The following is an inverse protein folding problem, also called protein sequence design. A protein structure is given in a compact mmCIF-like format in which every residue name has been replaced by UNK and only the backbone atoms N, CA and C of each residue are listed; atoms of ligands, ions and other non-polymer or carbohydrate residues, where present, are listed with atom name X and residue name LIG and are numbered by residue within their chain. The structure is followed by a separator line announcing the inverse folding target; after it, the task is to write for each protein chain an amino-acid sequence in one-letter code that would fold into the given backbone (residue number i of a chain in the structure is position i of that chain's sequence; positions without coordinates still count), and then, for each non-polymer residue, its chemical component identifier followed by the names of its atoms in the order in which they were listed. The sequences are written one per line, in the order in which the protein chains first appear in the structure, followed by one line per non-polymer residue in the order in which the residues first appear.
data_IF_839858517673
#
_entry.id   IF_839858517673
#
_cell.length_a   1.000
_cell.length_b   1.000
_cell.length_c   1.000
_cell.angle_alpha   90.00
_cell.angle_beta   90.00
_cell.angle_gamma   90.00
#
_symmetry.space_group_name_H-M   'P 1'
#
loop_
_entity.id
_entity.type
_entity.pdbx_description
1 polymer ?
#
# COMPACT_ATOMS: atom_id res chain seq x y z
N UNK A 1 48.87 -40.78 11.10
CA UNK A 1 48.61 -41.04 9.95
C UNK A 1 46.87 -41.25 9.49
N UNK A 2 46.49 -42.14 10.33
CA UNK A 2 44.81 -42.88 9.62
C UNK A 2 44.46 -41.50 10.16
N UNK A 3 44.03 -40.98 11.17
CA UNK A 3 42.96 -40.23 11.89
C UNK A 3 43.22 -38.65 11.16
N UNK A 4 44.30 -38.32 10.56
CA UNK A 4 44.64 -36.91 9.86
C UNK A 4 43.58 -37.36 8.27
N UNK A 5 43.94 -38.91 7.55
CA UNK A 5 43.42 -39.28 6.32
C UNK A 5 41.78 -39.16 6.79
N UNK A 6 41.34 -39.45 7.74
CA UNK A 6 39.92 -39.34 8.02
C UNK A 6 39.23 -37.80 8.16
N UNK A 7 39.81 -36.61 8.92
CA UNK A 7 39.81 -35.87 8.82
C UNK A 7 40.14 -35.11 7.76
N UNK A 8 40.57 -35.37 6.63
CA UNK A 8 41.05 -35.04 5.22
C UNK A 8 39.54 -35.55 4.32
N UNK A 9 39.38 -36.55 4.64
CA UNK A 9 37.96 -37.17 3.88
C UNK A 9 36.65 -36.60 4.38
N UNK A 10 36.56 -36.23 5.85
CA UNK A 10 35.33 -35.73 6.41
C UNK A 10 35.33 -34.38 5.70
N UNK A 11 36.76 -33.58 5.72
CA UNK A 11 36.93 -32.25 5.32
C UNK A 11 36.24 -31.79 3.13
N UNK A 12 36.43 -33.06 2.90
CA UNK A 12 36.48 -32.88 1.20
C UNK A 12 34.73 -33.23 1.38
N UNK A 13 33.95 -34.51 1.77
CA UNK A 13 32.63 -34.73 2.07
C UNK A 13 32.04 -33.48 2.01
N UNK A 14 32.18 -33.01 3.25
CA UNK A 14 31.73 -31.51 4.01
C UNK A 14 31.68 -30.23 2.66
N UNK A 15 32.95 -30.36 2.09
CA UNK A 15 33.44 -29.08 0.83
C UNK A 15 32.49 -29.30 -0.13
N UNK A 16 32.63 -30.63 -0.43
CA UNK A 16 31.68 -31.34 -2.01
C UNK A 16 29.83 -31.09 -1.44
N UNK A 17 29.73 -31.43 -0.37
CA UNK A 17 28.07 -31.47 0.21
C UNK A 17 27.80 -29.36 0.15
N UNK A 18 28.22 -29.02 0.44
CA UNK A 18 28.57 -27.20 0.73
C UNK A 18 28.70 -26.83 -0.80
N UNK A 19 29.30 -27.09 -1.73
CA UNK A 19 29.31 -27.12 -3.38
C UNK A 19 28.14 -27.72 -3.64
N UNK A 20 27.34 -28.69 -3.55
CA UNK A 20 26.46 -29.58 -4.26
C UNK A 20 24.84 -28.46 -4.05
N UNK A 21 24.95 -28.06 -2.10
CA UNK A 21 23.74 -27.38 -1.94
C UNK A 21 23.96 -26.05 -2.88
N UNK A 22 24.90 -25.55 -2.84
CA UNK A 22 25.48 -24.17 -3.39
C UNK A 22 24.69 -24.40 -5.15
N UNK A 23 25.24 -25.41 -6.01
CA UNK A 23 24.89 -25.52 -7.11
C UNK A 23 23.33 -25.57 -6.62
N UNK A 24 22.48 -26.82 -6.47
CA UNK A 24 21.19 -26.57 -6.45
C UNK A 24 20.55 -26.09 -5.74
N UNK A 25 20.95 -25.39 -5.10
CA UNK A 25 20.36 -23.86 -4.83
C UNK A 25 20.60 -22.52 -5.79
N UNK A 26 21.44 -22.85 -6.74
CA UNK A 26 21.60 -22.02 -7.20
C UNK A 26 20.92 -21.83 -8.71
N UNK A 27 20.22 -23.22 -9.10
CA UNK A 27 19.92 -24.26 -10.39
C UNK A 27 18.30 -24.01 -10.05
N UNK A 28 17.92 -24.20 -8.45
CA UNK A 28 16.55 -23.72 -8.43
C UNK A 28 16.31 -22.32 -8.32
N UNK A 29 17.02 -21.22 -8.08
CA UNK A 29 16.79 -19.69 -8.09
C UNK A 29 16.59 -20.02 -9.61
N UNK A 30 17.37 -20.27 -10.79
CA UNK A 30 17.04 -19.61 -11.88
C UNK A 30 16.02 -20.55 -13.03
N UNK A 31 15.84 -21.74 -12.40
CA UNK A 31 13.96 -22.06 -12.63
C UNK A 31 13.33 -21.45 -12.18
N UNK A 32 13.20 -20.56 -11.33
CA UNK A 32 11.89 -19.53 -10.75
C UNK A 32 11.63 -18.30 -11.24
N UNK A 33 12.19 -18.35 -11.73
CA UNK A 33 12.59 -16.81 -13.09
C UNK A 33 12.70 -16.80 -14.60
N UNK A 34 12.63 -18.29 -14.78
CA UNK A 34 12.45 -18.56 -16.26
C UNK A 34 10.94 -18.02 -16.74
N UNK A 35 11.03 -17.25 -17.95
CA UNK A 35 9.59 -16.83 -18.72
C UNK A 35 9.76 -18.05 -19.62
N UNK A 36 8.09 -18.30 -19.56
CA UNK A 36 7.63 -19.75 -20.57
C UNK A 36 6.93 -18.81 -21.74
N UNK A 37 6.20 -19.56 -22.85
CA UNK A 37 5.43 -18.98 -23.55
C UNK A 37 4.10 -18.53 -23.17
N UNK A 38 3.38 -18.98 -22.51
CA UNK A 38 2.56 -19.06 -21.06
C UNK A 38 2.46 -17.84 -20.33
N UNK A 39 3.63 -17.76 -19.92
CA UNK A 39 3.83 -16.50 -19.53
C UNK A 39 3.82 -14.97 -20.35
N UNK A 40 4.72 -14.83 -21.30
CA UNK A 40 4.52 -14.25 -22.63
C UNK A 40 3.18 -13.62 -22.70
N UNK A 41 2.25 -14.87 -23.14
CA UNK A 41 1.15 -14.79 -23.36
C UNK A 41 0.02 -13.99 -22.53
N UNK A 42 0.03 -14.52 -21.68
CA UNK A 42 -0.45 -14.04 -20.38
C UNK A 42 -0.55 -12.29 -20.10
N UNK A 43 0.96 -12.03 -20.27
CA UNK A 43 1.19 -10.61 -20.14
C UNK A 43 0.74 -10.20 -21.48
N UNK A 44 0.51 -10.42 -22.58
CA UNK A 44 -0.17 -9.86 -24.06
C UNK A 44 -1.33 -9.38 -23.99
N UNK A 45 -1.58 -10.89 -23.35
CA UNK A 45 -3.45 -10.70 -22.64
C UNK A 45 -3.51 -9.89 -22.08
N UNK A 46 -2.82 -9.93 -20.87
CA UNK A 46 -3.29 -8.92 -19.80
C UNK A 46 -3.36 -7.18 -21.15
N UNK A 47 -2.28 -6.60 -21.76
CA UNK A 47 -2.05 -5.40 -22.31
C UNK A 47 -3.08 -5.68 -22.92
N UNK A 48 -3.53 -6.13 -24.14
CA UNK A 48 -4.74 -6.25 -24.63
C UNK A 48 -6.29 -5.41 -24.10
N UNK A 49 -6.45 -6.61 -22.86
CA UNK A 49 -7.42 -6.48 -21.95
C UNK A 49 -7.46 -5.08 -21.57
N UNK A 50 -6.40 -4.47 -20.99
CA UNK A 50 -5.80 -3.00 -20.56
C UNK A 50 -6.25 -2.24 -21.43
N UNK A 51 -5.91 -2.28 -22.80
CA UNK A 51 -6.06 -1.50 -24.16
C UNK A 51 -7.96 -1.20 -24.70
N UNK A 52 -8.13 -2.53 -24.42
CA UNK A 52 -9.97 -2.27 -24.49
C UNK A 52 -10.49 -1.87 -23.83
N UNK A 53 -10.08 -2.02 -22.51
CA UNK A 53 -10.67 -1.36 -20.87
C UNK A 53 -10.66 0.34 -21.24
N UNK A 54 -9.16 0.63 -21.87
CA UNK A 54 -9.10 2.28 -21.99
C UNK A 54 -9.79 2.53 -22.79
N UNK A 55 -10.08 2.02 -24.20
CA UNK A 55 -10.83 2.74 -24.93
C UNK A 55 -12.22 2.27 -24.48
N UNK A 56 -12.57 1.42 -23.79
CA UNK A 56 -14.08 1.49 -24.06
C UNK A 56 -14.90 2.40 -22.43
N UNK A 57 -13.54 2.83 -21.60
CA UNK A 57 -14.53 3.40 -20.44
C UNK A 57 -13.54 4.57 -19.93
N UNK A 58 -12.63 4.57 -20.68
CA UNK A 58 -11.37 5.86 -20.56
C UNK A 58 -11.73 6.95 -20.37
N UNK A 59 -13.13 7.42 -21.32
CA UNK A 59 -13.40 9.14 -21.85
C UNK A 59 -12.61 9.42 -22.75
N UNK A 60 -12.43 9.22 -23.83
CA UNK A 60 -11.04 9.55 -24.62
C UNK A 60 -9.84 9.61 -24.39
N UNK A 61 -10.00 8.70 -23.18
CA UNK A 61 -8.02 7.92 -22.96
C UNK A 61 -7.80 6.79 -24.08
N UNK A 62 -6.69 7.15 -24.47
CA UNK A 62 -6.10 6.22 -25.53
C UNK A 62 -5.16 5.41 -24.58
N UNK A 63 -4.83 3.99 -24.76
CA UNK A 63 -3.87 3.27 -24.31
C UNK A 63 -2.67 2.44 -25.48
N UNK A 64 -1.83 3.09 -25.51
CA UNK A 64 -0.62 3.11 -27.05
C UNK A 64 0.48 1.71 -25.79
N UNK A 65 0.65 0.66 -26.40
CA UNK A 65 1.48 -0.15 -26.32
C UNK A 65 3.04 0.35 -26.34
N UNK A 66 3.72 0.00 -25.19
CA UNK A 66 5.21 0.50 -25.23
C UNK A 66 6.38 -0.55 -26.07
N UNK A 67 7.48 -0.52 -25.73
CA UNK A 67 8.32 -1.42 -26.03
C UNK A 67 8.24 -2.88 -26.28
N UNK A 68 7.55 -3.27 -24.22
CA UNK A 68 7.45 -4.75 -24.48
C UNK A 68 5.98 -4.91 -24.17
N UNK A 69 5.98 -6.03 -23.42
CA UNK A 69 4.00 -6.67 -22.59
C UNK A 69 3.83 -5.50 -21.73
N UNK A 70 5.03 -5.11 -20.90
CA UNK A 70 4.63 -4.43 -19.84
C UNK A 70 4.42 -2.85 -19.92
N UNK A 71 4.95 -2.51 -20.70
CA UNK A 71 5.00 -0.97 -20.79
C UNK A 71 3.52 -0.41 -21.23
N UNK A 72 2.95 0.90 -21.11
CA UNK A 72 2.03 1.12 -21.56
C UNK A 72 1.75 3.05 -21.66
N UNK A 73 1.42 3.39 -22.75
CA UNK A 73 1.56 5.23 -22.57
C UNK A 73 -0.13 5.18 -22.53
N UNK A 74 -0.79 6.47 -21.36
CA UNK A 74 -2.02 6.81 -21.69
C UNK A 74 -1.86 8.10 -22.32
N UNK A 75 -2.31 8.08 -23.57
CA UNK A 75 -2.76 9.71 -23.78
C UNK A 75 -4.33 9.95 -23.62
N UNK A 76 -4.01 11.28 -23.72
CA UNK A 76 -4.71 11.87 -23.33
C UNK A 76 -5.41 12.88 -24.85
N UNK A 77 -6.73 12.90 -25.16
CA UNK A 77 -7.39 13.71 -25.98
C UNK A 77 -6.26 14.77 -26.74
N UNK A 78 -5.74 15.21 -28.31
CA UNK A 78 -5.33 16.84 -28.57
C UNK A 78 -5.78 17.42 -28.23
N UNK A 79 -7.07 18.13 -28.11
CA UNK A 79 -7.75 18.74 -27.73
C UNK A 79 -7.97 19.09 -25.95
N UNK A 80 -7.09 18.48 -25.27
CA UNK A 80 -7.34 18.37 -23.59
C UNK A 80 -6.25 19.71 -23.08
N UNK A 81 -6.88 20.63 -22.52
CA UNK A 81 -6.08 21.44 -21.90
C UNK A 81 -5.60 21.17 -20.70
N UNK A 82 -4.24 21.13 -20.79
CA UNK A 82 -3.81 21.29 -19.16
C UNK A 82 -3.58 22.48 -18.43
N UNK A 83 -4.09 22.33 -17.57
CA UNK A 83 -4.20 23.74 -16.05
C UNK A 83 -3.17 23.79 -15.27
N UNK A 84 -2.31 22.56 -15.51
CA UNK A 84 -1.41 22.79 -14.02
C UNK A 84 -0.24 22.96 -14.66
N UNK A 85 0.76 23.82 -14.12
CA UNK A 85 1.77 24.07 -14.40
C UNK A 85 3.06 23.90 -13.47
N UNK A 86 3.83 23.15 -13.73
CA UNK A 86 5.09 22.67 -12.65
C UNK A 86 5.62 23.79 -11.87
N UNK A 87 5.52 24.30 -10.52
CA UNK A 87 6.47 25.50 -9.68
C UNK A 87 7.16 25.19 -10.20
N UNK A 88 8.47 24.46 -10.17
CA UNK A 88 10.14 25.06 -10.45
C UNK A 88 9.58 25.34 -11.79
N UNK A 89 9.68 24.20 -12.61
CA UNK A 89 9.88 24.51 -14.30
C UNK A 89 9.27 25.59 -15.13
N UNK A 90 7.84 25.30 -14.60
CA UNK A 90 6.91 26.35 -15.21
C UNK A 90 6.91 25.62 -16.59
N UNK A 91 6.64 24.59 -16.90
CA UNK A 91 6.14 23.52 -17.94
C UNK A 91 4.75 23.03 -17.43
N UNK A 92 3.81 23.41 -18.48
CA UNK A 92 2.37 22.52 -18.35
C UNK A 92 2.60 21.26 -18.00
N UNK A 93 1.55 20.57 -17.67
CA UNK A 93 1.33 18.96 -17.34
C UNK A 93 1.35 18.36 -18.86
N UNK A 94 2.21 17.32 -18.70
CA UNK A 94 1.74 16.74 -20.09
C UNK A 94 1.06 16.00 -20.13
N UNK A 95 0.11 15.42 -21.46
CA UNK A 95 -0.53 14.92 -22.00
C UNK A 95 -0.48 13.11 -22.39
N UNK A 96 0.49 12.82 -22.03
CA UNK A 96 1.06 11.29 -22.25
C UNK A 96 1.36 10.92 -20.88
N UNK A 97 1.20 9.90 -20.25
CA UNK A 97 1.90 8.79 -18.83
C UNK A 97 2.18 7.85 -19.08
N UNK A 98 3.05 6.96 -18.86
CA UNK A 98 3.85 6.33 -18.92
C UNK A 98 3.52 5.12 -17.82
N UNK A 99 3.32 4.35 -18.33
CA UNK A 99 2.95 2.92 -17.03
C UNK A 99 3.55 1.29 -17.29
N UNK A 100 3.97 0.65 -16.44
CA UNK A 100 4.11 -0.73 -16.21
C UNK A 100 3.17 -1.51 -15.35
N UNK A 101 2.45 -2.11 -16.69
CA UNK A 101 1.19 -3.04 -15.83
C UNK A 101 1.90 -4.02 -15.85
N UNK A 102 2.63 -4.87 -15.50
CA UNK A 102 3.67 -6.08 -14.48
C UNK A 102 3.90 -5.18 -13.48
N UNK A 103 5.07 -4.33 -13.40
CA UNK A 103 5.19 -3.78 -12.15
C UNK A 103 3.92 -3.21 -11.15
N UNK A 104 2.71 -3.17 -11.83
CA UNK A 104 1.19 -2.89 -11.11
C UNK A 104 0.60 -3.97 -10.84
N UNK A 105 0.38 -4.91 -11.41
CA UNK A 105 -0.30 -6.14 -11.14
C UNK A 105 0.63 -6.40 -10.04
N UNK A 106 1.62 -6.90 -9.74
CA UNK A 106 2.95 -7.72 -9.00
C UNK A 106 2.73 -6.84 -7.48
N UNK A 107 2.79 -5.43 -7.96
CA UNK A 107 2.66 -4.81 -6.70
C UNK A 107 1.21 -4.96 -6.08
N UNK A 108 0.16 -4.78 -6.98
CA UNK A 108 -1.50 -4.14 -6.50
C UNK A 108 -1.67 -5.95 -5.97
N UNK A 109 -1.45 -6.49 -6.16
CA UNK A 109 -1.92 -7.92 -5.76
C UNK A 109 -1.30 -8.56 -4.00
N UNK A 110 0.30 -7.96 -4.29
CA UNK A 110 0.76 -8.24 -2.86
C UNK A 110 -0.09 -7.41 -2.23
N UNK A 111 -0.03 -6.09 -2.12
CA UNK A 111 -1.00 -4.97 -1.20
C UNK A 111 -2.19 -5.81 -1.04
N UNK A 112 -2.82 -6.17 -1.70
CA UNK A 112 -4.32 -7.17 -1.78
C UNK A 112 -4.21 -8.84 -0.50
N UNK A 113 -3.14 -8.70 -0.29
CA UNK A 113 -2.81 -10.11 0.29
C UNK A 113 -2.19 -9.53 1.55
N UNK A 114 -1.96 -8.37 1.91
CA UNK A 114 -1.12 -7.85 2.98
C UNK A 114 -2.09 -7.18 3.75
N UNK A 115 -1.20 -6.74 5.07
CA UNK A 115 -2.13 -5.74 6.15
C UNK A 115 -0.93 -4.23 5.60
N UNK A 116 -1.78 -3.06 5.19
CA UNK A 116 -1.47 -1.71 5.41
C UNK A 116 -1.08 -1.05 6.57
N UNK A 117 -1.10 -1.22 7.81
CA UNK A 117 -1.34 -0.66 9.36
C UNK A 117 0.04 -1.19 9.62
N UNK A 118 0.95 -0.11 9.77
CA UNK A 118 2.37 -0.48 10.63
C UNK A 118 2.46 -0.98 12.30
N UNK A 119 2.85 -2.01 12.15
CA UNK A 119 2.84 -3.14 13.66
C UNK A 119 4.24 -2.98 14.27
N UNK A 120 3.95 -3.33 15.50
CA UNK A 120 5.32 -3.35 16.05
C UNK A 120 5.91 -4.64 15.83
N UNK A 121 5.30 -5.66 15.55
CA UNK A 121 5.79 -6.89 14.78
C UNK A 121 6.74 -6.76 13.57
N UNK A 122 6.11 -6.29 12.65
CA UNK A 122 6.71 -5.23 11.40
C UNK A 122 8.32 -4.92 11.97
N UNK A 123 8.33 -3.85 12.67
CA UNK A 123 9.66 -3.03 13.41
C UNK A 123 10.40 -4.34 14.05
N UNK A 124 10.20 -4.97 14.52
CA UNK A 124 11.06 -6.14 15.43
C UNK A 124 11.47 -7.23 14.33
N UNK A 125 10.43 -7.41 12.89
CA UNK A 125 10.90 -8.28 12.27
C UNK A 125 12.47 -7.78 11.39
N UNK A 126 12.20 -6.21 11.47
CA UNK A 126 13.09 -5.22 10.31
C UNK A 126 14.35 -5.65 11.09
N UNK A 127 15.66 -5.91 10.48
CA UNK A 127 17.11 -6.13 11.26
C UNK A 127 17.72 -4.22 11.40
N UNK A 128 17.63 -4.02 12.00
CA UNK A 128 17.63 -2.50 12.68
C UNK A 128 16.26 -1.59 12.71
N UNK A 129 15.40 -2.53 12.87
CA UNK A 129 14.02 -1.84 12.47
C UNK A 129 13.81 -0.81 13.18
N UNK A 130 14.33 -0.55 14.64
CA UNK A 130 13.76 0.77 15.43
C UNK A 130 14.64 1.71 14.96
N UNK A 131 16.05 1.60 14.62
CA UNK A 131 17.08 2.50 14.50
C UNK A 131 17.08 3.09 13.45
N UNK A 132 16.67 2.48 12.21
CA UNK A 132 16.34 3.21 10.78
C UNK A 132 14.88 3.28 10.33
N UNK A 133 13.85 2.38 11.06
CA UNK A 133 12.98 2.54 10.46
C UNK A 133 11.94 3.03 11.16
N UNK A 134 11.57 2.77 12.44
CA UNK A 134 10.77 3.34 13.27
C UNK A 134 11.21 4.84 14.03
N UNK A 135 12.55 4.85 13.88
CA UNK A 135 13.23 6.69 14.25
C UNK A 135 12.83 7.46 13.25
N UNK A 136 12.44 6.71 11.61
CA UNK A 136 11.98 7.73 10.83
C UNK A 136 10.74 8.19 10.87
N UNK A 137 9.81 7.05 11.28
CA UNK A 137 8.17 7.28 11.82
C UNK A 137 8.05 8.38 12.90
N UNK A 138 9.20 8.66 13.54
CA UNK A 138 8.65 9.63 14.84
C UNK A 138 9.30 11.55 14.26
N UNK A 139 8.56 12.38 14.30
CA UNK A 139 9.10 13.52 14.00
C UNK A 139 10.17 13.78 15.23
N UNK A 140 11.51 14.47 15.07
CA UNK A 140 12.72 14.90 15.36
C UNK A 140 12.50 16.09 16.11
N UNK A 141 11.65 16.40 16.88
CA UNK A 141 11.76 17.19 17.91
C UNK A 141 12.50 17.52 19.48
N UNK A 142 12.76 15.89 19.28
CA UNK A 142 13.63 15.48 20.81
C UNK A 142 14.55 14.64 19.61
N UNK A 143 15.97 14.97 20.15
CA UNK A 143 17.06 14.00 19.91
C UNK A 143 17.14 12.75 20.26
N UNK A 144 16.24 12.14 19.45
CA UNK A 144 16.08 10.54 19.64
C UNK A 144 17.20 9.68 19.63
N UNK A 145 18.30 9.98 18.90
CA UNK A 145 19.72 9.47 18.50
C UNK A 145 18.91 8.17 17.63
N UNK A 146 18.81 8.38 16.78
CA UNK A 146 18.45 7.17 15.89
C UNK A 146 17.82 5.27 16.44
N UNK A 147 16.85 6.12 17.35
CA UNK A 147 16.44 5.08 18.74
C UNK A 147 17.07 4.47 19.69
N UNK A 148 18.48 4.99 19.84
CA UNK A 148 19.58 4.24 20.89
C UNK A 148 19.03 3.61 22.12
N UNK A 149 18.08 5.20 22.59
CA UNK A 149 17.50 4.23 23.43
C UNK A 149 15.58 3.61 22.84
N UNK A 150 15.79 2.37 22.94
CA UNK A 150 14.52 1.95 22.34
C UNK A 150 13.14 1.94 23.20
N UNK A 151 13.88 1.80 24.37
CA UNK A 151 12.47 2.37 25.39
C UNK A 151 11.60 3.56 25.18
N UNK A 152 12.13 4.65 25.19
CA UNK A 152 11.61 5.84 24.95
C UNK A 152 11.18 6.32 23.14
N UNK A 153 11.39 5.23 22.05
CA UNK A 153 10.90 5.17 20.83
C UNK A 153 9.76 4.31 20.80
N UNK A 154 9.71 3.31 21.87
CA UNK A 154 8.76 2.34 21.79
C UNK A 154 7.47 2.84 22.43
N UNK A 155 7.61 4.31 23.97
CA UNK A 155 6.67 4.90 24.42
C UNK A 155 6.19 6.10 23.39
N UNK A 156 6.77 6.42 22.33
CA UNK A 156 6.30 7.47 21.86
C UNK A 156 5.75 6.72 20.34
N UNK A 157 5.77 5.45 20.41
CA UNK A 157 4.66 5.18 19.26
C UNK A 157 3.86 4.04 19.88
N UNK A 158 3.61 3.93 21.03
CA UNK A 158 2.89 2.85 21.55
C UNK A 158 1.02 3.37 21.86
N UNK A 159 0.86 4.48 21.07
CA UNK A 159 -0.65 4.87 21.11
C UNK A 159 -1.14 4.49 20.01
N UNK A 160 -0.26 4.18 18.97
CA UNK A 160 -0.40 4.11 17.70
C UNK A 160 0.04 2.82 16.50
N UNK A 161 0.97 2.42 16.92
CA UNK A 161 1.38 1.14 16.80
C UNK A 161 0.77 -0.16 17.66
N UNK A 162 -0.06 -0.90 16.73
CA UNK A 162 -0.46 -2.00 17.28
C UNK A 162 0.30 -3.31 17.31
N UNK A 163 0.49 -4.09 18.16
CA UNK A 163 1.29 -5.07 18.57
C UNK A 163 1.51 -5.90 17.13
N UNK A 164 0.10 -6.35 16.54
CA UNK A 164 -0.05 -7.43 15.63
C UNK A 164 -1.09 -6.53 14.63
N UNK A 165 -1.44 -7.07 12.98
CA UNK A 165 -2.17 -5.99 12.36
C UNK A 165 -3.80 -6.06 13.22
N UNK A 166 -4.71 -5.12 13.22
CA UNK A 166 -5.69 -5.02 13.72
C UNK A 166 -6.96 -5.55 12.74
N UNK A 167 -6.81 -5.74 11.57
CA UNK A 167 -7.22 -6.16 9.83
C UNK A 167 -6.72 -6.62 9.50
N UNK A 168 -7.73 -7.89 9.06
CA UNK A 168 -7.13 -9.04 7.87
C UNK A 168 -7.19 -8.52 6.58
N UNK A 169 -6.77 -8.86 5.54
CA UNK A 169 -6.40 -8.76 4.24
C UNK A 169 -8.13 -9.30 3.89
N UNK A 170 -8.86 -8.36 2.95
CA UNK A 170 -10.30 -8.89 2.26
C UNK A 170 -11.36 -8.91 3.88
N UNK A 171 -10.82 -8.39 4.78
CA UNK A 171 -12.38 -8.58 6.19
C UNK A 171 -12.80 -8.26 5.58
N UNK A 172 -13.04 -7.24 4.70
CA UNK A 172 -14.44 -6.41 4.22
C UNK A 172 -15.17 -6.93 2.82
N UNK A 173 -16.40 -6.68 2.36
CA UNK A 173 -16.42 -7.34 1.69
C UNK A 173 -17.13 -6.27 0.61
N UNK A 174 -17.50 -5.49 0.38
CA UNK A 174 -17.54 -3.97 -0.57
C UNK A 174 -16.76 -2.85 0.35
N UNK A 175 -16.25 -1.82 0.38
CA UNK A 175 -16.35 -1.08 0.72
C UNK A 175 -15.88 0.17 -0.48
N UNK A 176 -16.61 1.77 -0.17
CA UNK A 176 -16.29 2.77 -0.57
C UNK A 176 -14.91 3.57 -0.10
N UNK A 177 -14.43 4.23 -1.04
CA UNK A 177 -13.68 4.80 -0.69
C UNK A 177 -13.72 7.12 -0.79
N UNK A 178 -13.87 7.52 -0.28
CA UNK A 178 -14.91 8.82 -0.02
C UNK A 178 -13.47 9.95 -0.09
N UNK A 179 -13.23 10.50 -1.64
CA UNK A 179 -12.71 11.34 -1.68
C UNK A 179 -12.87 12.87 -1.28
N UNK A 180 -12.70 13.96 -1.17
CA UNK A 180 -12.65 15.41 -1.39
C UNK A 180 -13.33 16.54 -2.13
N UNK A 181 -13.54 15.80 -3.43
CA UNK A 181 -13.82 16.98 -4.15
C UNK A 181 -15.20 17.70 -4.04
N UNK A 182 -15.44 18.60 -4.88
CA UNK A 182 -16.99 19.32 -4.86
C UNK A 182 -17.52 18.46 -6.16
N UNK A 183 -17.13 17.11 -6.81
CA UNK A 183 -17.60 17.16 -7.93
C UNK A 183 -19.03 15.67 -7.07
N UNK A 184 -18.37 15.52 -5.51
CA UNK A 184 -19.70 14.93 -4.95
C UNK A 184 -20.90 15.37 -4.66
N UNK A 185 -21.06 16.86 -4.82
CA UNK A 185 -22.60 18.31 -4.39
C UNK A 185 -23.15 17.39 -6.05
N UNK A 186 -22.88 17.09 -7.10
CA UNK A 186 -23.24 16.95 -8.70
C UNK A 186 -23.83 15.83 -8.37
N UNK A 187 -23.86 14.79 -7.68
CA UNK A 187 -25.02 13.68 -7.58
C UNK A 187 -24.70 13.24 -6.27
N UNK A 188 -26.39 12.72 -5.99
CA UNK A 188 -26.67 11.98 -4.68
C UNK A 188 -26.15 10.69 -4.08
N UNK A 189 -24.85 10.68 -4.03
CA UNK A 189 -24.31 9.09 -4.01
C UNK A 189 -24.65 8.50 -2.33
N UNK A 190 -25.30 9.32 -1.31
CA UNK A 190 -24.94 9.16 -0.11
C UNK A 190 -25.81 7.68 0.49
N UNK A 191 -27.01 7.41 0.01
CA UNK A 191 -27.63 6.20 0.32
C UNK A 191 -27.11 5.30 -0.40
N UNK A 192 -26.18 5.51 -1.68
CA UNK A 192 -25.13 4.07 -1.90
C UNK A 192 -24.36 4.02 -1.16
N UNK A 193 -23.43 4.81 -0.58
CA UNK A 193 -22.02 4.89 0.01
C UNK A 193 -23.05 4.55 1.45
N UNK A 194 -23.89 4.56 1.75
CA UNK A 194 -24.18 3.77 3.05
C UNK A 194 -24.59 2.42 2.80
N UNK A 195 -24.73 1.96 1.65
CA UNK A 195 -24.40 0.31 1.75
C UNK A 195 -23.51 -0.27 1.50
N UNK A 196 -22.18 1.03 1.69
CA UNK A 196 -21.22 -0.56 1.64
C UNK A 196 -20.71 -0.75 3.26
N UNK A 197 -19.95 -2.37 2.98
CA UNK A 197 -19.94 -2.78 4.82
C UNK A 197 -18.52 -2.05 5.52
N UNK A 198 -17.54 -1.20 4.58
CA UNK A 198 -16.89 -0.08 5.38
C UNK A 198 -16.64 1.08 4.37
N UNK A 199 -16.53 1.83 4.72
CA UNK A 199 -16.70 3.59 3.85
C UNK A 199 -15.40 4.08 4.81
N UNK A 200 -14.04 4.36 4.39
CA UNK A 200 -13.30 5.56 3.98
C UNK A 200 -12.45 6.66 3.38
N UNK A 201 -12.65 7.40 4.60
CA UNK A 201 -12.87 9.13 4.12
C UNK A 201 -11.63 9.41 4.83
N UNK A 202 -11.31 10.53 4.23
CA UNK A 202 -10.24 11.51 4.11
C UNK A 202 -9.77 12.88 4.85
N UNK A 203 -8.95 13.00 5.83
CA UNK A 203 -8.82 14.44 6.53
C UNK A 203 -9.77 14.67 6.93
N UNK A 204 -9.84 16.11 7.07
CA UNK A 204 -10.66 16.76 7.71
C UNK A 204 -12.39 17.05 7.07
N UNK A 205 -12.52 16.08 6.08
CA UNK A 205 -13.90 16.05 5.26
C UNK A 205 -15.09 15.86 6.38
N UNK A 206 -16.13 16.67 6.37
CA UNK A 206 -17.27 16.38 7.05
C UNK A 206 -18.10 15.90 6.55
N UNK A 207 -19.39 15.08 7.08
CA UNK A 207 -20.51 14.74 6.63
C UNK A 207 -21.93 15.39 6.51
N UNK A 208 -21.60 16.21 7.75
CA UNK A 208 -23.09 17.15 8.43
C UNK A 208 -23.32 18.14 7.15
N UNK A 209 -24.61 18.28 6.77
CA UNK A 209 -25.01 18.83 6.02
C UNK A 209 -24.53 18.78 4.43
N UNK A 210 -24.00 17.31 4.15
CA UNK A 210 -23.63 16.62 3.04
C UNK A 210 -23.74 15.43 3.05
N UNK A 211 -25.01 14.78 3.73
CA UNK A 211 -25.37 13.52 3.83
C UNK A 211 -25.97 12.94 2.47
N UNK A 212 -26.55 13.88 1.59
CA UNK A 212 -26.99 13.38 0.62
C UNK A 212 -26.51 12.82 -0.33
N UNK A 213 -25.18 13.34 -0.30
CA UNK A 213 -24.12 13.33 -1.66
C UNK A 213 -23.21 12.44 -0.96
N UNK A 214 -22.67 12.65 0.36
CA UNK A 214 -21.42 11.81 0.35
C UNK A 214 -22.02 10.49 1.81
N UNK A 215 -23.12 10.06 1.74
CA UNK A 215 -23.62 9.39 3.12
C UNK A 215 -23.07 9.67 3.94
N UNK A 216 -23.77 8.99 5.13
CA UNK A 216 -23.65 9.03 7.22
C UNK A 216 -22.64 7.91 7.46
N UNK A 217 -22.11 7.36 7.00
CA UNK A 217 -21.55 6.19 7.17
C UNK A 217 -19.97 6.34 7.64
N UNK A 218 -19.28 6.07 8.68
CA UNK A 218 -17.65 6.12 8.32
C UNK A 218 -17.55 5.16 8.75
N UNK A 219 -16.41 4.12 8.32
CA UNK A 219 -15.33 3.42 9.39
C UNK A 219 -13.81 3.53 9.44
N UNK A 220 -13.26 4.10 7.93
CA UNK A 220 -11.74 5.00 8.53
C UNK A 220 -11.70 6.03 7.89
N UNK A 221 -10.74 6.50 8.56
CA UNK A 221 -10.24 7.96 8.00
C UNK A 221 -8.87 8.16 8.05
N UNK A 222 -8.52 8.40 6.40
CA UNK A 222 -7.12 9.00 6.73
C UNK A 222 -6.58 10.09 6.16
N UNK A 223 -5.49 9.95 7.23
CA UNK A 223 -5.07 11.91 7.31
C UNK A 223 -4.05 12.19 7.01
N UNK A 224 -3.99 13.38 6.42
CA UNK A 224 -2.19 13.97 5.81
C UNK A 224 -1.65 14.71 7.19
N UNK A 225 -0.93 15.13 6.87
CA UNK A 225 0.24 15.89 8.06
C UNK A 225 -0.87 17.01 8.53
N UNK A 226 -1.49 17.45 7.85
CA UNK A 226 -2.04 18.79 8.41
C UNK A 226 -3.13 18.69 9.40
N UNK A 227 -4.18 17.40 8.96
CA UNK A 227 -5.10 16.36 9.93
C UNK A 227 -4.96 16.04 11.22
N UNK A 228 -3.79 15.46 10.66
CA UNK A 228 -2.70 14.56 12.28
C UNK A 228 -2.67 15.60 13.10
N UNK A 229 -2.51 16.53 12.63
CA UNK A 229 -1.80 17.60 14.00
C UNK A 229 -2.82 18.38 14.18
N UNK A 230 -4.25 18.50 13.73
CA UNK A 230 -5.65 18.57 14.40
C UNK A 230 -6.79 17.74 14.69
N UNK A 231 -6.01 16.43 14.73
CA UNK A 231 -6.18 15.38 15.72
C UNK A 231 -7.73 15.10 16.54
N UNK A 232 -7.88 16.38 17.45
CA UNK A 232 -8.90 16.52 18.31
C UNK A 232 -10.06 17.16 16.98
N UNK A 233 -9.79 18.22 16.10
CA UNK A 233 -10.94 18.40 15.46
C UNK A 233 -11.68 17.04 14.74
N UNK A 234 -10.61 16.54 13.97
CA UNK A 234 -10.73 15.48 13.37
C UNK A 234 -11.69 14.50 14.01
N UNK A 235 -11.75 14.36 15.15
CA UNK A 235 -11.88 13.06 16.10
C UNK A 235 -13.46 13.63 16.54
N UNK A 236 -14.15 14.73 16.31
CA UNK A 236 -14.98 15.29 16.73
C UNK A 236 -15.92 15.08 14.86
N UNK A 237 -15.76 15.04 14.06
CA UNK A 237 -16.08 14.91 12.75
C UNK A 237 -17.39 13.93 12.63
N UNK A 238 -17.07 12.80 13.59
CA UNK A 238 -17.95 11.65 13.74
C UNK A 238 -18.44 11.24 14.79
N UNK A 239 -19.08 10.47 14.74
CA UNK A 239 -19.68 9.55 16.31
C UNK A 239 -17.95 9.22 16.92
N UNK A 240 -18.30 9.95 18.43
CA UNK A 240 -16.91 9.46 19.02
C UNK A 240 -16.69 8.25 19.27
N UNK A 241 -15.22 7.37 18.64
CA UNK A 241 -14.97 5.88 18.70
C UNK A 241 -15.44 5.47 18.02
N UNK A 242 -16.01 5.40 16.50
CA UNK A 242 -16.69 4.73 16.22
C UNK A 242 -15.98 4.47 14.72
N UNK A 243 -14.93 5.68 14.26
CA UNK A 243 -14.74 5.57 13.13
C UNK A 243 -12.73 5.41 13.67
N UNK A 244 -12.03 4.48 13.18
CA UNK A 244 -10.52 4.48 13.16
C UNK A 244 -9.69 5.37 12.34
N UNK A 245 -8.69 6.02 12.80
CA UNK A 245 -8.01 7.31 11.99
C UNK A 245 -6.70 6.88 12.24
N UNK A 246 -6.68 6.80 10.74
CA UNK A 246 -5.20 6.18 10.25
C UNK A 246 -4.35 7.45 9.52
N UNK A 247 -3.09 7.29 10.42
CA UNK A 247 -2.11 8.41 9.87
C UNK A 247 -1.28 7.81 9.62
N UNK A 248 -1.37 8.47 7.91
CA UNK A 248 -0.14 7.96 7.02
C UNK A 248 1.66 8.73 6.91
N UNK A 249 1.90 9.67 7.95
CA UNK A 249 3.00 10.10 8.04
C UNK A 249 3.68 10.02 9.30
N UNK A 250 4.45 11.08 9.92
CA UNK A 250 5.10 10.63 11.16
C UNK A 250 4.14 10.94 12.49
N UNK A 251 4.58 10.43 13.35
CA UNK A 251 3.86 11.09 14.84
C UNK A 251 4.53 12.01 15.14
N UNK A 252 3.66 12.99 15.71
CA UNK A 252 4.48 14.59 16.39
C UNK A 252 3.86 14.25 18.04
N UNK A 253 4.85 14.78 19.22
CA UNK A 253 5.06 14.66 20.66
C UNK A 253 3.51 15.52 20.56
N UNK A 254 3.14 16.47 20.19
CA UNK A 254 1.91 17.31 20.23
C UNK A 254 0.47 16.11 20.04
N UNK A 255 0.94 15.06 18.93
CA UNK A 255 -0.07 14.34 18.46
C UNK A 255 -0.22 13.44 20.08
N UNK A 256 0.56 12.76 20.57
CA UNK A 256 0.76 11.65 21.55
C UNK A 256 -0.05 12.29 22.53
N UNK A 257 0.76 14.03 22.98
CA UNK A 257 -0.22 14.55 24.01
C UNK A 257 -1.44 14.62 23.77
N UNK A 258 -2.06 15.15 22.63
CA UNK A 258 -3.48 14.90 22.49
C UNK A 258 -4.30 13.85 22.39
N UNK A 259 -3.81 12.81 22.10
CA UNK A 259 -4.08 11.30 22.35
C UNK A 259 -4.26 10.80 23.66
N UNK A 260 -3.19 11.82 24.40
CA UNK A 260 -3.41 11.12 26.06
C UNK A 260 -4.39 11.91 26.69
N UNK A 261 -4.34 13.17 26.87
CA UNK A 261 -5.22 14.33 27.45
C UNK A 261 -6.16 15.18 27.00
N UNK A 262 -6.24 14.55 25.78
CA UNK A 262 -8.19 15.17 24.94
C UNK A 262 -8.74 13.60 25.19
N UNK A 263 -9.81 13.89 25.45
CA UNK A 263 -11.13 12.85 24.95
C UNK A 263 -11.12 12.15 23.94
N UNK A 264 -10.19 12.06 23.18
CA UNK A 264 -10.21 11.02 21.93
C UNK A 264 -10.60 9.76 21.90
N UNK A 265 -11.96 9.30 21.61
CA UNK A 265 -12.02 7.61 21.58
C UNK A 265 -11.76 6.52 20.68
N UNK A 266 -11.33 7.91 19.75
CA UNK A 266 -11.38 6.88 18.63
C UNK A 266 -9.93 6.50 18.41
N UNK A 267 -9.87 4.82 18.23
CA UNK A 267 -8.19 4.06 17.69
C UNK A 267 -7.48 4.94 16.75
N UNK A 268 -6.30 5.39 16.32
CA UNK A 268 -5.03 5.96 16.26
C UNK A 268 -4.35 5.13 15.64
N UNK A 269 -3.74 4.49 14.23
CA UNK A 269 -2.69 4.15 13.46
C UNK A 269 -1.90 4.35 12.84
N UNK A 270 -0.86 3.57 13.15
CA UNK A 270 -0.19 4.45 11.59
C UNK A 270 0.05 3.45 10.33
N UNK A 271 -0.08 4.04 9.33
CA UNK A 271 -0.30 3.64 8.08
C UNK A 271 1.71 2.85 7.88
N UNK A 272 1.72 2.10 7.24
CA UNK A 272 3.25 1.40 7.01
C UNK A 272 3.11 2.07 5.41
N UNK A 273 2.07 1.65 4.40
CA UNK A 273 2.15 1.86 3.29
C UNK A 273 2.66 1.50 2.30
N UNK A 274 2.73 0.82 1.03
CA UNK A 274 3.37 0.56 0.22
C UNK A 274 4.32 1.59 -0.57
N UNK A 275 5.50 1.65 -1.45
CA UNK A 275 6.06 2.15 -2.22
C UNK A 275 5.66 1.98 -3.16
N UNK A 276 4.43 2.98 -4.12
CA UNK A 276 4.54 2.88 -5.24
C UNK A 276 5.10 4.15 -6.53
N UNK A 277 6.08 4.28 -5.98
CA UNK A 277 7.04 5.65 -6.80
C UNK A 277 6.44 6.98 -7.11
N UNK A 278 7.21 7.70 -7.35
CA UNK A 278 6.97 9.26 -7.28
C UNK A 278 5.50 9.91 -7.97
N UNK A 279 4.65 9.05 -8.63
CA UNK A 279 3.50 9.14 -8.91
C UNK A 279 2.50 9.05 -7.71
N UNK A 280 2.40 8.73 -6.53
CA UNK A 280 1.79 8.13 -5.23
C UNK A 280 1.61 8.57 -4.48
N UNK A 281 1.87 9.75 -3.81
CA UNK A 281 2.07 10.39 -2.66
C UNK A 281 0.44 10.90 -2.35
N UNK A 282 -0.44 11.03 -2.77
CA UNK A 282 -1.96 11.72 -2.37
C UNK A 282 -2.29 11.00 -0.91
N UNK A 283 -3.41 11.63 -0.26
CA UNK A 283 -4.26 11.01 0.54
C UNK A 283 -4.80 9.84 0.06
N UNK A 284 -5.90 10.22 -1.00
CA UNK A 284 -6.07 10.05 -1.95
C UNK A 284 -6.19 8.11 -2.32
N UNK A 285 -4.61 8.11 -3.14
CA UNK A 285 -4.08 6.86 -3.22
C UNK A 285 -3.43 5.98 -2.11
N UNK A 286 -3.66 6.66 -1.03
CA UNK A 286 -3.46 5.65 0.26
C UNK A 286 -4.58 5.18 0.67
N UNK A 287 -5.80 5.71 0.42
CA UNK A 287 -7.38 5.48 1.48
C UNK A 287 -7.50 4.32 0.05
N UNK A 288 -6.67 4.71 -0.87
CA UNK A 288 -7.37 3.20 -1.62
C UNK A 288 -6.36 1.91 -1.43
N UNK A 289 -5.47 2.08 -0.98
CA UNK A 289 -4.10 0.88 -0.70
C UNK A 289 -4.82 0.66 0.46
N UNK A 290 -4.96 1.12 0.96
CA UNK A 290 -5.75 0.43 2.34
C UNK A 290 -7.08 -0.32 2.52
N UNK A 291 -7.89 0.15 1.70
CA UNK A 291 -9.16 -0.55 1.46
C UNK A 291 -8.80 -1.59 0.42
N UNK A 292 -7.61 -1.79 -0.67
CA UNK A 292 -7.36 -2.76 -1.50
C UNK A 292 -7.03 -4.04 -0.43
N UNK A 293 -5.89 -3.13 0.20
CA UNK A 293 -5.63 -4.28 1.28
C UNK A 293 -6.68 -5.04 2.30
N UNK A 294 -7.56 -4.24 2.52
CA UNK A 294 -8.64 -4.93 3.68
C UNK A 294 -10.26 -5.07 3.17
N UNK A 295 -10.37 -4.99 1.97
CA UNK A 295 -11.50 -5.41 1.46
C UNK A 295 -11.61 -6.06 0.21
N UNK A 296 -12.61 -7.25 -0.28
CA UNK A 296 -12.53 -8.00 -1.58
C UNK A 296 -12.68 -6.81 -2.72
N UNK A 297 -13.89 -6.11 -2.86
CA UNK A 297 -14.62 -4.88 -4.19
C UNK A 297 -14.08 -3.36 -3.27
N UNK A 298 -13.41 -2.80 -4.21
CA UNK A 298 -13.40 -1.22 -3.67
C UNK A 298 -14.16 -0.03 -4.82
N UNK A 299 -14.86 0.74 -4.04
CA UNK A 299 -15.75 1.80 -5.47
C UNK A 299 -15.19 2.85 -4.56
N UNK A 300 -14.71 4.13 -5.60
CA UNK A 300 -14.13 5.20 -5.45
C UNK A 300 -15.29 6.51 -5.61
N UNK A 301 -14.76 7.55 -4.75
CA UNK A 301 -16.32 8.68 -5.37
C UNK A 301 -15.51 10.11 -4.87
N UNK A 302 -15.79 10.63 -5.66
CA UNK A 302 -14.83 12.01 -5.42
C UNK A 302 -13.72 12.53 -5.23
N UNK A 303 -12.99 11.86 -6.86
CA UNK A 303 -11.35 12.04 -6.96
C UNK A 303 -11.08 12.81 -8.37
N UNK A 304 -12.49 13.66 -8.87
CA UNK A 304 -12.11 14.02 -10.04
C UNK A 304 -11.60 13.84 -11.27
N UNK A 305 -12.17 12.95 -11.53
CA UNK A 305 -11.55 11.67 -12.59
C UNK A 305 -11.82 11.66 -14.24
N UNK A 306 -12.91 12.62 -14.52
CA UNK A 306 -13.15 12.64 -15.63
C UNK A 306 -12.92 13.84 -16.31
N UNK A 307 -13.10 14.12 -17.53
CA UNK A 307 -13.09 15.41 -18.24
C UNK A 307 -14.05 16.55 -17.80
N UNK A 308 -13.44 17.92 -18.12
CA UNK A 308 -14.68 18.73 -17.93
C UNK A 308 -14.19 19.66 -16.97
N UNK A 309 -14.01 19.06 -15.47
CA UNK A 309 -13.64 19.53 -14.50
C UNK A 309 -12.95 21.09 -14.78
N UNK A 310 -13.23 22.49 -14.41
CA UNK A 310 -12.64 23.76 -14.56
C UNK A 310 -11.88 23.97 -13.16
N UNK A 311 -12.39 23.70 -11.85
CA UNK A 311 -11.30 23.95 -10.73
C UNK A 311 -10.95 22.62 -10.10
N UNK A 312 -10.45 22.50 -9.07
CA UNK A 312 -10.48 21.65 -7.65
C UNK A 312 -10.75 22.40 -6.90
N UNK A 313 -12.41 21.97 -6.43
CA UNK A 313 -12.85 22.25 -5.27
C UNK A 313 -13.14 21.30 -4.70
N UNK A 314 -13.43 21.72 -3.08
CA UNK A 314 -13.77 20.62 -2.28
C UNK A 314 -14.92 20.73 -1.84
N UNK A 315 -15.94 19.43 -1.67
CA UNK A 315 -17.56 19.84 -1.67
C UNK A 315 -17.95 20.81 -0.15
N UNK A 316 -16.81 21.21 0.42
CA UNK A 316 -16.77 21.62 2.48
C UNK A 316 -15.89 22.57 2.46
N UNK A 317 -15.59 23.49 1.70
CA UNK A 317 -14.90 24.48 1.47
C UNK A 317 -14.52 25.06 -0.04
N UNK A 318 -14.67 26.95 -0.57
CA UNK A 318 -13.86 27.36 -1.72
C UNK A 318 -13.12 26.71 -2.02
N UNK A 319 -13.48 27.01 -3.54
CA UNK A 319 -12.11 26.65 -4.33
C UNK A 319 -10.78 27.46 -3.83
N UNK A 320 -9.87 26.40 -3.85
CA UNK A 320 -8.68 27.00 -3.34
C UNK A 320 -7.56 27.33 -4.33
N UNK A 321 -8.03 27.21 -5.78
CA UNK A 321 -7.56 27.42 -7.37
C UNK A 321 -6.25 25.90 -7.33
N UNK A 322 -6.85 24.85 -6.68
CA UNK A 322 -6.05 23.80 -6.59
C UNK A 322 -6.06 22.89 -8.31
N UNK A 323 -5.00 21.93 -8.35
CA UNK A 323 -4.71 20.87 -9.29
C UNK A 323 -6.09 19.66 -9.71
N UNK A 324 -6.02 19.83 -10.89
CA UNK A 324 -6.90 18.13 -11.69
C UNK A 324 -5.98 17.12 -12.04
N UNK A 325 -4.76 17.00 -11.47
CA UNK A 325 -3.65 15.80 -11.87
C UNK A 325 -4.23 15.17 -13.16
N UNK A 326 -3.78 15.23 -14.04
CA UNK A 326 -4.00 14.14 -15.57
C UNK A 326 -3.20 13.02 -15.54
N UNK A 327 -2.11 12.98 -14.29
CA UNK A 327 -1.46 12.43 -14.04
C UNK A 327 -2.59 10.86 -12.99
N UNK A 328 -2.97 11.43 -12.45
CA UNK A 328 -4.03 11.29 -11.42
C UNK A 328 -5.03 10.11 -12.31
N UNK A 329 -5.25 11.10 -12.88
CA UNK A 329 -6.70 10.57 -13.48
C UNK A 329 -6.56 9.26 -14.38
N UNK A 330 -5.23 9.08 -15.41
CA UNK A 330 -4.81 8.30 -16.16
C UNK A 330 -3.96 7.08 -15.27
N UNK A 331 -3.93 7.59 -13.69
CA UNK A 331 -3.40 6.16 -12.70
C UNK A 331 -4.86 5.67 -12.29
N UNK A 332 -5.43 6.00 -11.98
CA UNK A 332 -7.34 5.83 -11.63
C UNK A 332 -7.67 5.09 -12.27
N UNK A 333 -7.69 5.54 -13.72
CA UNK A 333 -8.19 4.83 -15.03
C UNK A 333 -7.59 3.44 -14.99
N UNK A 334 -6.02 3.36 -15.01
CA UNK A 334 -5.21 2.08 -14.99
C UNK A 334 -5.98 1.02 -13.83
N UNK A 335 -5.97 1.69 -12.38
CA UNK A 335 -5.89 1.00 -11.83
C UNK A 335 -7.99 -0.04 -11.86
N UNK A 336 -8.85 0.99 -12.12
CA UNK A 336 -10.26 0.34 -13.10
C UNK A 336 -10.16 -0.59 -14.55
N UNK A 337 -8.85 -0.36 -14.97
CA UNK A 337 -9.08 -1.44 -16.16
C UNK A 337 -8.18 -2.37 -15.98
N UNK A 338 -7.54 -2.69 -14.26
CA UNK A 338 -6.77 -3.79 -13.58
C UNK A 338 -7.99 -4.36 -13.18
N UNK A 339 -8.98 -3.66 -12.69
CA UNK A 339 -10.03 -4.17 -12.10
C UNK A 339 -9.74 -4.32 -10.73
N UNK A 340 -9.20 -3.32 -10.01
CA UNK A 340 -8.82 -3.19 -8.84
C UNK A 340 -9.67 -2.23 -8.33
N UNK A 341 -10.29 -1.17 -8.89
CA UNK A 341 -11.49 -0.31 -8.30
C UNK A 341 -12.47 -0.09 -9.43
N UNK A 342 -13.60 0.25 -8.76
CA UNK A 342 -15.04 1.01 -9.99
C UNK A 342 -14.79 2.41 -9.47
N UNK A 343 -14.67 3.47 -10.39
CA UNK A 343 -14.56 5.16 -10.68
C UNK A 343 -16.25 5.35 -10.89
N UNK A 344 -16.58 5.96 -9.51
CA UNK A 344 -17.88 6.94 -9.33
C UNK A 344 -17.94 8.02 -9.55
N UNK A 345 -18.52 8.93 -10.22
CA UNK A 345 -18.33 10.25 -10.76
C UNK A 345 -19.74 10.88 -11.67
N UNK A 346 -19.47 12.15 -11.45
CA UNK A 346 -20.91 12.03 -12.14
C UNK A 346 -21.18 11.97 -13.39
N UNK A 347 -20.00 11.51 -14.46
CA UNK A 347 -20.16 11.07 -15.82
C UNK A 347 -20.31 9.54 -15.83
N UNK A 348 -20.64 8.73 -14.30
CA UNK A 348 -20.04 7.65 -14.00
C UNK A 348 -20.92 7.25 -13.18
N UNK A 349 -22.59 7.89 -13.35
CA UNK A 349 -22.83 7.65 -12.19
C UNK A 349 -24.06 6.51 -11.71
N UNK A 350 -24.30 5.90 -12.88
CA UNK A 350 -24.79 4.52 -12.47
C UNK A 350 -24.59 3.69 -11.59
N UNK A 351 -25.16 3.16 -10.64
CA UNK A 351 -24.56 2.00 -9.93
C UNK A 351 -24.36 0.98 -10.22
N UNK A 352 -25.01 0.68 -11.50
CA UNK A 352 -25.18 -0.49 -12.27
C UNK A 352 -24.05 -0.77 -13.32
N UNK A 353 -23.30 0.27 -13.70
CA UNK A 353 -22.24 0.20 -14.31
C UNK A 353 -21.62 -0.88 -14.25
N UNK A 354 -21.69 -1.40 -15.96
CA UNK A 354 -20.12 -2.47 -15.89
C UNK A 354 -19.26 -2.10 -16.59
N UNK A 355 -17.86 -2.13 -15.90
CA UNK A 355 -16.69 -2.26 -16.22
C UNK A 355 -16.50 -2.47 -17.72
N UNK A 356 -16.26 -2.63 -19.13
CA UNK A 356 -15.75 -3.31 -20.09
C UNK A 356 -14.57 -3.88 -19.74
N UNK A 357 -14.58 -4.93 -20.48
CA UNK A 357 -13.25 -5.65 -20.84
C UNK A 357 -12.17 -5.82 -19.41
N UNK A 358 -12.66 -5.70 -17.99
CA UNK A 358 -11.59 -5.91 -16.52
C UNK A 358 -11.28 -7.16 -17.24
N UNK A 359 -9.85 -7.47 -17.49
CA UNK A 359 -9.20 -8.95 -17.46
C UNK A 359 -9.73 -10.14 -15.91
N UNK A 360 -9.61 -11.43 -16.13
CA UNK A 360 -10.44 -11.95 -15.67
C UNK A 360 -9.67 -12.30 -14.43
N UNK A 361 -9.71 -13.05 -12.90
CA UNK A 361 -8.87 -13.37 -12.24
C UNK A 361 -8.21 -14.21 -12.54
N UNK A 362 -8.06 -15.11 -13.37
CA UNK A 362 -7.14 -16.23 -14.06
C UNK A 362 -6.06 -15.23 -14.41
N UNK A 363 -6.60 -14.52 -15.39
CA UNK A 363 -5.52 -13.48 -16.01
C UNK A 363 -4.75 -12.98 -14.97
N UNK A 364 -5.21 -11.80 -13.98
CA UNK A 364 -4.76 -11.14 -13.31
C UNK A 364 -3.74 -12.15 -12.43
N UNK A 365 -4.00 -13.52 -12.13
CA UNK A 365 -2.85 -14.58 -11.40
C UNK A 365 -1.93 -14.75 -12.73
N UNK A 366 -2.00 -15.18 -13.92
CA UNK A 366 -1.07 -15.24 -14.54
C UNK A 366 -0.22 -14.46 -15.06
N UNK A 367 -0.87 -13.61 -15.34
CA UNK A 367 0.30 -12.22 -15.34
C UNK A 367 0.54 -11.70 -14.58
N UNK A 368 0.34 -11.96 -12.67
CA UNK A 368 1.19 -11.80 -11.73
C UNK A 368 2.19 -12.34 -11.71
N UNK A 369 2.21 -13.55 -11.77
CA UNK A 369 3.23 -14.88 -11.58
C UNK A 369 4.25 -14.59 -12.81
N UNK A 370 3.83 -14.03 -14.14
CA UNK A 370 4.89 -14.09 -15.11
C UNK A 370 5.77 -12.51 -14.81
N UNK A 371 5.18 -11.45 -14.48
CA UNK A 371 5.42 -10.05 -13.64
C UNK A 371 6.41 -10.66 -13.00
N UNK A 372 6.25 -11.36 -12.14
CA UNK A 372 6.86 -11.69 -10.83
C UNK A 372 8.11 -12.41 -10.94
N UNK A 373 8.05 -13.24 -12.19
CA UNK A 373 9.65 -13.71 -12.78
C UNK A 373 10.43 -13.31 -13.43
N UNK A 374 9.79 -11.85 -14.42
CA UNK A 374 10.08 -10.71 -14.84
C UNK A 374 11.21 -9.91 -14.16
N UNK A 375 10.12 -9.62 -13.44
CA UNK A 375 10.71 -8.31 -12.44
C UNK A 375 11.93 -9.38 -11.11
N UNK A 376 12.34 -10.66 -11.25
CA UNK A 376 12.85 -11.39 -10.23
C UNK A 376 12.77 -10.95 -9.02
N UNK A 377 10.89 -11.00 -8.65
CA UNK A 377 10.56 -10.45 -7.43
C UNK A 377 10.98 -11.80 -6.56
N UNK A 378 10.99 -11.28 -5.44
CA UNK A 378 11.41 -12.91 -4.36
C UNK A 378 10.03 -13.87 -4.24
N UNK A 379 10.07 -14.82 -4.35
CA UNK A 379 9.13 -15.67 -4.73
C UNK A 379 8.36 -15.80 -6.04
N UNK A 380 9.30 -15.48 -7.08
CA UNK A 380 8.96 -15.48 -8.33
C UNK A 380 8.28 -16.75 -8.57
N UNK A 381 7.42 -17.08 -9.62
CA UNK A 381 6.52 -18.23 -9.88
C UNK A 381 5.61 -19.05 -9.01
N UNK A 382 5.54 -18.34 -7.68
CA UNK A 382 4.71 -19.46 -6.64
C UNK A 382 3.44 -18.78 -7.26
N UNK A 383 2.42 -19.30 -7.22
CA UNK A 383 0.40 -19.22 -6.90
C UNK A 383 0.15 -18.81 -5.92
N UNK A 384 0.94 -18.60 -4.71
CA UNK A 384 0.76 -17.67 -3.69
C UNK A 384 1.92 -16.31 -3.60
N UNK A 385 1.02 -15.18 -3.65
CA UNK A 385 1.67 -14.12 -3.54
C UNK A 385 2.27 -13.79 -1.80
N UNK A 386 2.20 -14.39 -1.64
CA UNK A 386 2.95 -14.51 0.27
C UNK A 386 3.87 -14.98 0.57
N UNK A 387 4.23 -16.74 -0.56
CA UNK A 387 4.89 -17.54 -0.25
C UNK A 387 6.41 -17.25 -0.23
N UNK A 388 6.76 -16.02 0.26
CA UNK A 388 8.45 -15.36 0.33
C UNK A 388 8.29 -14.48 1.66
N UNK A 389 6.65 -14.47 2.26
CA UNK A 389 7.08 -13.93 3.16
C UNK A 389 7.39 -14.19 4.49
N UNK A 390 8.87 -13.30 4.66
CA UNK A 390 9.63 -14.01 5.97
C UNK A 390 9.20 -14.08 7.47
N UNK A 391 7.81 -12.95 7.24
CA UNK A 391 7.21 -12.66 8.86
C UNK A 391 6.30 -14.12 8.91
N UNK A 392 5.60 -14.52 7.94
CA UNK A 392 5.10 -15.72 8.00
C UNK A 392 5.69 -16.93 8.39
N UNK A 393 7.10 -17.09 7.86
CA UNK A 393 7.89 -18.06 7.97
C UNK A 393 8.79 -18.11 9.60
N UNK A 394 8.91 -16.24 10.55
CA UNK A 394 9.25 -16.42 11.41
C UNK A 394 7.82 -16.71 12.06
N UNK A 395 7.06 -16.86 11.93
CA UNK A 395 5.21 -17.20 12.88
C UNK A 395 5.29 -18.79 13.12
N UNK A 396 5.34 -19.59 11.94
CA UNK A 396 5.34 -20.53 11.47
C UNK A 396 6.26 -21.10 12.73
N UNK A 397 8.09 -20.49 12.43
CA UNK A 397 8.84 -21.49 13.29
C UNK A 397 8.70 -21.00 14.93
N UNK A 398 8.10 -20.14 15.30
CA UNK A 398 7.46 -20.09 16.59
C UNK A 398 8.90 -18.70 17.36
N UNK A 399 9.53 -17.98 16.79
CA UNK A 399 10.25 -16.79 17.00
C UNK A 399 9.55 -15.81 17.49
N UNK A 400 8.60 -15.91 18.00
CA UNK A 400 7.88 -14.37 18.66
C UNK A 400 8.23 -14.70 20.05
N UNK A 401 8.89 -14.55 20.52
CA UNK A 401 9.70 -14.17 22.18
C UNK A 401 7.93 -13.05 22.75
N UNK A 402 7.50 -13.66 23.47
CA UNK A 402 5.92 -13.69 24.71
C UNK A 402 6.83 -13.12 25.71
N UNK A 403 7.04 -11.64 25.80
CA UNK A 403 8.05 -10.80 27.18
C UNK A 403 6.44 -10.28 27.54
N UNK A 404 6.18 -11.51 28.00
CA UNK A 404 4.56 -10.63 29.58
C UNK A 404 5.95 -10.30 30.63
N UNK A 405 5.92 -9.04 30.95
CA UNK A 405 6.07 -8.84 32.29
C UNK A 405 7.31 -8.00 32.29
N UNK A 406 7.23 -6.38 32.52
CA UNK A 406 8.42 -5.44 32.38
C UNK A 406 8.70 -5.99 34.09
N UNK A 407 9.78 -6.32 33.84
CA UNK A 407 11.25 -5.70 35.14
C UNK A 407 12.83 -6.86 34.87
N UNK A 408 13.83 -6.57 35.37
CA UNK A 408 14.97 -7.09 35.53
C UNK A 408 15.76 -7.97 34.62
N UNK A 409 15.35 -8.35 34.09
CA UNK A 409 15.83 -9.44 32.98
C UNK A 409 16.69 -8.70 31.75
N UNK A 410 16.06 -7.75 31.53
CA UNK A 410 16.99 -6.78 30.34
C UNK A 410 18.10 -6.05 30.33
N UNK A 411 18.63 -6.08 32.04
CA UNK A 411 19.67 -5.84 32.47
C UNK A 411 21.13 -6.71 32.73
N UNK A 412 20.70 -8.02 32.30
CA UNK A 412 21.68 -9.14 32.51
C UNK A 412 21.78 -9.27 31.49
N UNK A 413 21.08 -9.42 30.25
CA UNK A 413 21.36 -10.02 29.12
C UNK A 413 21.96 -9.06 28.15
N UNK A 414 22.35 -7.73 28.41
CA UNK A 414 23.57 -7.09 27.93
C UNK A 414 25.01 -7.67 28.08
N UNK A 415 24.77 -8.69 28.91
CA UNK A 415 26.63 -9.38 29.17
C UNK A 415 26.97 -10.60 28.62
N UNK A 416 25.74 -10.83 27.96
CA UNK A 416 25.67 -12.57 27.25
C UNK A 416 25.78 -12.81 25.61
N UNK A 417 25.93 -11.45 25.26
CA UNK A 417 25.47 -11.29 23.45
C UNK A 417 27.13 -10.93 22.94
N UNK A 418 28.37 -11.63 23.14
CA UNK A 418 29.44 -11.65 22.47
C UNK A 418 29.02 -13.01 21.67
N UNK A 419 28.42 -12.37 20.20
CA UNK A 419 28.65 -13.54 19.06
C UNK A 419 27.63 -13.24 18.14
N UNK A 420 28.33 -12.04 17.57
CA UNK A 420 26.92 -11.45 16.42
C UNK A 420 27.42 -12.14 15.17
N UNK A 421 26.82 -13.50 15.40
CA UNK A 421 26.16 -14.10 13.90
C UNK A 421 25.46 -13.50 12.69
N UNK A 422 25.58 -13.02 11.55
CA UNK A 422 24.79 -11.95 10.58
C UNK A 422 23.71 -12.97 10.24
N UNK A 423 22.82 -12.75 10.48
CA UNK A 423 21.43 -13.11 9.04
C UNK A 423 21.07 -12.50 7.97
N UNK A 424 21.10 -12.98 6.89
CA UNK A 424 21.03 -11.86 5.83
C UNK A 424 19.92 -11.22 5.81
N UNK A 425 20.25 -9.59 5.61
CA UNK A 425 19.34 -8.57 5.40
C UNK A 425 19.27 -9.03 3.27
N UNK A 426 17.83 -8.86 2.99
CA UNK A 426 17.85 -8.61 1.43
C UNK A 426 17.81 -7.59 1.08
N UNK A 427 19.57 -6.59 0.74
CA UNK A 427 19.38 -5.77 -0.23
C UNK A 427 18.55 -5.38 -1.14
N UNK A 428 18.33 -4.41 -1.09
CA UNK A 428 17.23 -3.65 -1.78
C UNK A 428 18.01 -3.96 -3.41
N UNK A 429 17.18 -3.79 -4.60
CA UNK A 429 16.56 -2.51 -5.24
C UNK A 429 15.00 -2.60 -5.80
N UNK A 430 14.24 -2.46 -5.53
CA UNK A 430 12.43 -2.67 -6.05
C UNK A 430 11.86 -3.05 -5.28
N UNK A 431 11.07 -2.83 -4.29
CA UNK A 431 9.64 -3.04 -3.37
C UNK A 431 9.92 -3.81 -2.12
N UNK A 432 10.12 -3.70 -0.93
CA UNK A 432 10.07 -3.89 0.07
C UNK A 432 9.38 -4.63 -0.10
N UNK A 433 8.85 -6.06 0.61
CA UNK A 433 8.09 -6.94 0.10
C UNK A 433 7.00 -6.40 1.71
N UNK A 434 5.79 -5.83 1.70
CA UNK A 434 4.90 -5.52 2.41
C UNK A 434 4.39 -6.60 2.77
N UNK A 435 4.59 -7.61 4.14
CA UNK A 435 3.76 -9.14 4.20
C UNK A 435 3.90 -8.73 5.72
N UNK A 436 2.80 -8.67 6.50
CA UNK A 436 2.82 -8.30 7.88
C UNK A 436 1.06 -9.65 7.15
N UNK A 437 1.04 -10.54 7.98
CA UNK A 437 -0.31 -11.74 8.21
C UNK A 437 -0.52 -11.38 9.69
N UNK A 438 -2.43 -11.12 9.48
CA UNK A 438 -2.63 -11.85 10.93
C UNK A 438 -2.26 -13.49 10.94
N UNK A 439 -2.37 -13.81 12.51
CA UNK A 439 -2.49 -15.14 12.43
C UNK A 439 -3.81 -16.26 12.23
N UNK A 440 -3.76 -16.91 11.03
CA UNK A 440 -4.62 -17.84 10.98
C UNK A 440 -4.94 -18.36 12.56
N UNK A 441 -6.32 -17.96 12.95
CA UNK A 441 -6.91 -18.51 13.90
C UNK A 441 -7.05 -19.81 14.02
#
# INVERSE_FOLDING_TARGET
MRLLHLAFVVALVSGFSAILVYINGVSNLDGSFSISSEDLEALKSLRIHFQKCVSANGLGLQAVPGKDNCEVSLKFPQDTIPKWKDPKTGELEGLTFDFNLCEAVATWEQVRNSTTILTREFIDALPNGWEEYAWQRINKGINLNRCENKTLCVEKLSLVLPDRPPYIPRQFGRCAVIGNSGDLLKTKFGKEIDGYDAVIRENGAPIQNYTDYVGTKSTFRLLNRGSAKALDKVAELYDKGKEVLLVKTTIHDIMNKMIREVPILNRVYLMLGASFGSAAKGTGLKALEFALSTCDTVDMYGFTVDPGYKEWTRYFSESRQGHTPLQGRAYYQMMECLGLIKIHSPMRADPNRVVKWVPSHSLITAARIASEKLLRRIGAGSSDPLAACSIIEKQINGKFGVESGSRKAAVEHHKYVKGTTMYPLEHNPGHGLLCTVPQRL
#
